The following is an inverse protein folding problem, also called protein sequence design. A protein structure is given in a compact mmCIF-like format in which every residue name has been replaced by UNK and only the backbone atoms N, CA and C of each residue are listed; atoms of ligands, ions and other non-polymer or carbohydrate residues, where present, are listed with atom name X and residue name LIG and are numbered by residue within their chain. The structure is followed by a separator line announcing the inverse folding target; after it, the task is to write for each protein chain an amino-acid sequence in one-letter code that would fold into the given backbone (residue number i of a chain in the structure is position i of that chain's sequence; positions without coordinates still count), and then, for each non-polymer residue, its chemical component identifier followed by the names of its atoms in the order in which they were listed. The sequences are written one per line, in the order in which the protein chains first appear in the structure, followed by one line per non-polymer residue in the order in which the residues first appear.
data_IF_249403142362
#
_entry.id   IF_249403142362
#
_cell.length_a   1.000
_cell.length_b   1.000
_cell.length_c   1.000
_cell.angle_alpha   90.00
_cell.angle_beta   90.00
_cell.angle_gamma   90.00
#
_symmetry.space_group_name_H-M   'P 1'
#
loop_
_entity.id
_entity.type
_entity.pdbx_description
1 polymer ?
#
# COMPACT_ATOMS: atom_id res chain seq x y z
N UNK A 1 -10.93 -19.98 7.42
CA UNK A 1 -10.24 -20.12 6.50
C UNK A 1 -9.24 -19.50 5.75
N UNK A 2 -9.36 -18.03 5.09
CA UNK A 2 -8.22 -17.55 4.57
C UNK A 2 -7.05 -17.05 5.37
N UNK A 3 -7.16 -16.51 6.84
CA UNK A 3 -6.34 -16.39 7.44
C UNK A 3 -5.18 -17.33 8.11
N UNK A 4 -5.83 -18.65 7.88
CA UNK A 4 -4.97 -19.77 7.94
C UNK A 4 -3.88 -20.30 7.21
N UNK A 5 -4.09 -19.25 5.84
CA UNK A 5 -3.23 -19.99 4.37
C UNK A 5 -2.68 -18.43 4.76
N UNK A 6 -3.37 -17.10 4.64
CA UNK A 6 -2.34 -16.08 4.61
C UNK A 6 -1.55 -15.65 5.55
N UNK A 7 -1.47 -16.48 7.12
CA UNK A 7 -0.77 -15.92 8.28
C UNK A 7 1.10 -16.57 8.00
N UNK A 8 0.68 -18.04 7.95
CA UNK A 8 1.84 -18.70 7.20
C UNK A 8 2.74 -18.14 6.12
N UNK A 9 1.95 -18.28 5.25
CA UNK A 9 2.97 -17.45 4.04
C UNK A 9 3.39 -15.73 4.04
N UNK A 10 2.40 -15.20 4.66
CA UNK A 10 3.11 -13.93 5.08
C UNK A 10 4.65 -14.20 6.26
N UNK A 11 4.20 -14.56 6.91
CA UNK A 11 5.43 -15.26 8.22
C UNK A 11 6.84 -15.91 6.89
N UNK A 12 6.57 -16.63 6.33
CA UNK A 12 7.44 -16.95 5.25
C UNK A 12 8.31 -16.17 4.67
N UNK A 13 7.38 -15.37 3.69
CA UNK A 13 7.55 -14.21 3.23
C UNK A 13 7.95 -12.94 3.97
N UNK A 14 8.01 -12.63 4.86
CA UNK A 14 8.18 -11.69 5.87
C UNK A 14 10.00 -12.10 6.33
N UNK A 15 10.32 -13.57 6.67
CA UNK A 15 11.60 -14.00 7.16
C UNK A 15 12.46 -13.85 6.07
N UNK A 16 11.97 -14.83 4.51
CA UNK A 16 12.61 -14.69 3.61
C UNK A 16 13.33 -13.55 2.78
N UNK A 17 12.22 -12.61 3.20
CA UNK A 17 12.63 -10.99 2.06
C UNK A 17 13.23 -10.11 3.77
N UNK A 18 13.65 -11.26 4.98
CA UNK A 18 14.27 -9.94 5.72
C UNK A 18 15.50 -9.25 5.64
N UNK A 19 16.70 -10.39 4.66
CA UNK A 19 17.82 -9.48 4.37
C UNK A 19 17.38 -8.55 3.07
N UNK A 20 16.43 -8.68 2.49
CA UNK A 20 16.62 -7.57 1.16
C UNK A 20 15.29 -6.27 2.29
N UNK A 21 14.68 -6.34 3.24
CA UNK A 21 14.46 -5.56 3.98
C UNK A 21 15.33 -4.23 4.53
N UNK A 22 16.74 -5.58 4.81
CA UNK A 22 17.46 -4.39 5.70
C UNK A 22 18.55 -4.13 4.90
N UNK A 23 18.68 -3.97 3.73
CA UNK A 23 19.69 -3.72 2.79
C UNK A 23 18.71 -2.54 1.87
N UNK A 24 17.55 -2.33 2.15
CA UNK A 24 16.63 -1.26 1.47
C UNK A 24 16.33 -0.04 2.87
N UNK A 25 16.81 -0.82 3.64
CA UNK A 25 16.44 0.21 5.04
C UNK A 25 17.99 0.73 5.19
N UNK A 26 18.85 0.20 4.79
CA UNK A 26 20.21 0.77 4.65
C UNK A 26 20.44 2.04 3.50
N UNK A 27 20.41 1.17 2.61
CA UNK A 27 20.03 2.22 1.55
C UNK A 27 19.22 3.76 1.52
N UNK A 28 17.96 3.30 2.36
CA UNK A 28 17.15 4.45 2.52
C UNK A 28 17.71 5.51 3.33
N UNK A 29 18.43 4.55 4.46
CA UNK A 29 19.56 5.74 5.40
C UNK A 29 20.91 6.55 4.64
N UNK A 30 21.36 5.98 3.64
CA UNK A 30 22.48 6.37 3.21
C UNK A 30 22.25 7.42 2.19
N UNK A 31 20.63 7.32 1.37
CA UNK A 31 20.05 8.09 -0.15
C UNK A 31 19.57 9.67 1.00
N UNK A 32 18.89 9.47 1.82
CA UNK A 32 18.51 10.88 2.79
C UNK A 32 18.39 10.51 4.13
N UNK A 33 18.58 11.61 4.83
CA UNK A 33 18.67 11.67 6.52
C UNK A 33 17.28 11.26 6.77
N UNK A 34 17.40 10.48 8.29
CA UNK A 34 15.65 10.18 9.01
C UNK A 34 15.17 8.93 9.20
N UNK A 35 14.20 8.14 9.34
CA UNK A 35 13.98 7.02 9.71
C UNK A 35 13.87 5.96 7.98
N UNK A 36 14.10 4.20 8.68
CA UNK A 36 13.89 4.00 7.42
C UNK A 36 12.42 3.68 6.84
N UNK A 37 11.70 3.42 8.06
CA UNK A 37 10.48 3.21 7.97
C UNK A 37 9.66 4.95 8.18
N UNK A 38 8.42 4.64 7.39
CA UNK A 38 7.48 5.16 7.58
C UNK A 38 6.14 4.70 8.06
N UNK A 39 5.60 5.01 9.19
CA UNK A 39 4.29 4.48 10.12
C UNK A 39 3.67 5.69 10.20
N UNK A 40 2.68 5.14 9.65
CA UNK A 40 1.29 5.84 9.52
C UNK A 40 0.35 5.10 10.50
N UNK A 41 -0.86 5.90 11.10
CA UNK A 41 -2.11 5.51 11.73
C UNK A 41 -3.14 4.97 10.52
N UNK A 42 -3.36 3.33 10.05
CA UNK A 42 -4.92 3.51 9.67
C UNK A 42 -5.87 3.01 10.19
N UNK A 43 -6.82 2.62 9.54
CA UNK A 43 -8.40 2.17 10.15
C UNK A 43 -8.30 0.69 9.68
N UNK A 44 -8.18 -0.38 10.89
CA UNK A 44 -8.08 -1.72 9.86
C UNK A 44 -9.89 -2.46 10.72
N UNK A 45 -9.78 -3.44 10.42
CA UNK A 45 -11.32 -4.51 11.29
C UNK A 45 -11.92 -3.59 12.34
N UNK A 46 -13.11 -3.57 12.24
CA UNK A 46 -13.96 -3.05 13.37
C UNK A 46 -13.79 -1.51 13.75
N UNK A 47 -12.72 -0.58 12.19
CA UNK A 47 -12.60 1.21 12.61
C UNK A 47 -11.12 0.51 13.30
N UNK A 48 -10.81 -0.07 14.40
CA UNK A 48 -9.82 -0.45 15.05
C UNK A 48 -8.43 0.80 14.50
N UNK A 49 -7.58 1.43 14.89
CA UNK A 49 -6.35 2.18 14.36
C UNK A 49 -5.18 1.19 14.83
N UNK A 50 -4.36 1.02 13.26
CA UNK A 50 -3.19 0.38 13.73
C UNK A 50 -2.13 0.99 12.99
N UNK A 51 -0.59 1.14 13.30
CA UNK A 51 0.61 1.31 12.67
C UNK A 51 0.49 0.76 11.35
N UNK A 52 0.95 1.29 10.12
CA UNK A 52 1.29 0.55 9.17
C UNK A 52 2.62 1.11 9.09
N UNK A 53 3.13 0.16 8.50
CA UNK A 53 4.93 0.21 8.50
C UNK A 53 4.75 0.10 6.67
N UNK A 54 5.58 0.97 6.36
CA UNK A 54 5.88 1.34 4.92
C UNK A 54 7.70 1.48 4.58
N UNK A 55 8.29 1.46 3.91
CA UNK A 55 9.80 2.13 3.35
C UNK A 55 9.74 3.66 2.61
N UNK A 56 10.32 4.44 3.82
CA UNK A 56 9.80 5.86 3.68
C UNK A 56 10.77 6.02 1.98
N UNK A 57 10.02 6.68 1.33
CA UNK A 57 10.18 7.05 0.01
C UNK A 57 10.38 8.73 -0.24
N UNK A 58 9.69 9.50 0.53
CA UNK A 58 10.29 10.99 0.76
C UNK A 58 11.15 11.28 1.60
N UNK A 59 11.70 12.12 1.34
CA UNK A 59 12.51 13.39 1.95
C UNK A 59 11.87 13.33 3.55
N UNK A 60 12.52 12.98 4.47
CA UNK A 60 12.03 13.74 6.14
C UNK A 60 11.61 14.71 6.37
N UNK A 61 10.53 14.96 6.29
CA UNK A 61 10.37 16.23 6.82
C UNK A 61 9.27 16.16 8.13
N UNK A 62 9.71 16.59 9.40
CA UNK A 62 8.19 16.16 10.71
C UNK A 62 7.48 17.79 10.53
N UNK A 63 6.28 16.71 10.87
CA UNK A 63 5.08 17.33 10.81
C UNK A 63 4.13 17.72 9.14
N UNK A 64 4.75 17.24 8.33
CA UNK A 64 4.14 17.72 7.01
C UNK A 64 3.27 16.36 7.20
N UNK A 65 1.35 17.11 6.60
CA UNK A 65 0.48 16.93 6.81
C UNK A 65 -0.01 16.35 5.50
N UNK A 66 -0.85 15.11 5.27
CA UNK A 66 -1.34 15.38 3.58
C UNK A 66 -2.34 16.17 3.36
N UNK A 67 -1.86 16.59 2.06
CA UNK A 67 -3.04 17.45 1.34
C UNK A 67 -3.93 16.25 0.91
N UNK A 68 -5.27 16.82 0.99
CA UNK A 68 -6.36 16.48 0.61
C UNK A 68 -7.12 16.91 0.07
N UNK A 69 -7.58 16.09 -1.58
CA UNK A 69 -8.44 16.50 -2.71
C UNK A 69 -10.09 16.88 -1.91
N UNK A 70 -11.21 17.74 -2.39
CA UNK A 70 -12.35 17.77 -2.56
C UNK A 70 -13.53 16.99 -1.37
N UNK A 71 -13.10 15.60 -2.34
CA UNK A 71 -13.54 14.14 -1.95
C UNK A 71 -13.07 13.69 -0.62
N UNK A 72 -12.23 14.61 0.03
CA UNK A 72 -11.98 13.72 0.84
C UNK A 72 -10.75 12.46 0.99
N UNK A 73 -10.62 11.86 -0.50
CA UNK A 73 -9.14 11.46 -0.85
C UNK A 73 -8.00 12.01 -0.37
N UNK A 74 -7.04 11.32 -0.03
CA UNK A 74 -5.33 11.65 -0.31
C UNK A 74 -5.02 12.28 -1.63
N UNK A 75 -4.62 13.53 -1.79
CA UNK A 75 -3.69 14.27 -3.26
C UNK A 75 -2.31 13.30 -2.98
N UNK A 76 -2.27 13.04 -4.16
CA UNK A 76 -1.19 12.39 -4.49
C UNK A 76 -0.21 12.79 -5.75
N UNK A 77 0.83 13.36 -5.69
CA UNK A 77 1.58 14.62 -6.41
C UNK A 77 2.29 13.52 -7.35
N UNK A 78 2.17 13.43 -8.48
CA UNK A 78 3.44 12.21 -8.71
C UNK A 78 4.68 13.17 -8.87
N UNK A 79 4.56 14.61 -9.38
CA UNK A 79 6.25 15.62 -9.37
C UNK A 79 5.93 15.74 -7.87
N UNK A 80 5.98 15.48 -6.85
CA UNK A 80 6.53 15.50 -5.19
C UNK A 80 8.10 16.12 -5.41
N UNK A 81 8.55 17.10 -5.07
CA UNK A 81 9.56 17.60 -4.96
C UNK A 81 10.45 16.69 -3.91
N UNK A 82 10.16 16.25 -2.83
CA UNK A 82 10.60 15.25 -1.42
C UNK A 82 10.86 14.12 -2.55
N UNK A 83 10.00 13.50 -2.87
CA UNK A 83 10.29 11.94 -3.44
C UNK A 83 12.29 11.89 -4.00
N UNK A 84 12.56 11.16 -3.17
CA UNK A 84 14.19 10.31 -3.71
C UNK A 84 14.04 9.93 -4.33
N UNK A 85 15.10 9.66 -5.42
CA UNK A 85 15.78 8.49 -6.33
C UNK A 85 15.59 7.22 -5.89
N UNK A 86 16.08 6.85 -4.71
CA UNK A 86 15.79 5.66 -4.42
C UNK A 86 14.08 5.30 -4.08
N UNK A 87 13.29 6.35 -3.37
CA UNK A 87 11.58 6.19 -3.28
C UNK A 87 11.14 6.03 -4.63
N UNK A 88 11.65 6.51 -5.23
CA UNK A 88 11.04 6.08 -6.88
C UNK A 88 11.13 4.96 -7.21
N UNK A 89 12.10 4.38 -7.29
CA UNK A 89 12.06 2.79 -7.69
C UNK A 89 11.13 1.99 -6.26
N UNK A 90 11.13 2.27 -5.30
CA UNK A 90 10.55 1.38 -4.31
C UNK A 90 8.89 1.67 -4.17
N UNK A 91 8.24 2.62 -4.64
CA UNK A 91 7.00 3.43 -5.50
C UNK A 91 6.57 2.20 -6.52
N UNK A 92 6.90 1.35 -6.85
CA UNK A 92 6.72 0.08 -7.91
C UNK A 92 6.06 -1.11 -6.96
N UNK A 93 6.44 -0.86 -5.70
CA UNK A 93 5.81 -1.69 -4.48
C UNK A 93 6.42 -1.97 -3.51
N UNK A 94 7.47 -2.42 -3.98
CA UNK A 94 8.78 -2.27 -2.85
C UNK A 94 8.76 -1.77 -1.32
N UNK A 95 7.63 -0.47 -1.58
CA UNK A 95 7.87 0.40 -0.71
C UNK A 95 6.91 -0.38 0.40
N UNK A 96 6.21 -1.41 -0.05
CA UNK A 96 5.09 -1.85 1.17
C UNK A 96 5.56 -3.19 1.94
N UNK A 97 7.02 -4.09 1.32
CA UNK A 97 7.26 -4.92 2.02
C UNK A 97 6.72 -4.77 3.83
N UNK A 98 7.55 -3.94 4.45
CA UNK A 98 7.49 -4.20 6.07
C UNK A 98 5.98 -4.28 6.11
N UNK A 99 5.10 -3.95 5.21
CA UNK A 99 3.81 -4.40 6.15
C UNK A 99 3.00 -6.17 6.42
N UNK A 100 4.17 -6.84 5.52
CA UNK A 100 4.00 -8.15 5.69
C UNK A 100 4.04 -8.44 7.40
N UNK A 101 4.80 -7.32 8.17
CA UNK A 101 4.52 -7.65 9.44
C UNK A 101 3.28 -7.00 10.29
N UNK A 102 2.25 -6.46 9.28
CA UNK A 102 1.22 -5.96 9.57
C UNK A 102 0.62 -7.09 9.48
N UNK A 103 0.69 -8.11 8.46
CA UNK A 103 -0.25 -9.18 8.59
C UNK A 103 -0.23 -10.66 9.67
N UNK A 104 1.88 -10.54 10.14
CA UNK A 104 1.89 -11.52 10.82
C UNK A 104 1.44 -11.16 12.10
N UNK A 105 1.36 -9.63 12.22
CA UNK A 105 0.68 -9.13 13.71
C UNK A 105 -1.38 -9.61 13.57
N UNK A 106 -1.21 -10.24 12.63
CA UNK A 106 -2.82 -9.70 12.50
C UNK A 106 -4.04 -8.37 12.38
N UNK A 107 -3.22 -7.38 12.09
CA UNK A 107 -3.65 -6.30 12.08
C UNK A 107 -4.13 -5.80 10.16
N UNK A 108 -3.61 -6.83 9.53
CA UNK A 108 -4.32 -7.13 7.72
C UNK A 108 -4.06 -8.60 7.62
N UNK A 109 -4.30 -8.33 6.37
CA UNK A 109 -4.35 -9.76 5.33
C UNK A 109 -3.14 -9.33 4.03
N UNK A 110 -3.20 -10.33 3.48
CA UNK A 110 -1.85 -10.37 1.73
C UNK A 110 -3.02 -9.31 1.31
N UNK A 111 -4.56 -9.66 1.04
CA UNK A 111 -5.69 -9.67 0.10
C UNK A 111 -6.46 -9.25 0.69
N UNK A 112 -7.07 -7.87 0.41
CA UNK A 112 -7.96 -6.88 0.98
C UNK A 112 -8.53 -5.62 0.60
N UNK A 113 -8.99 -4.77 1.01
CA UNK A 113 -9.52 -3.81 1.31
C UNK A 113 -8.35 -2.54 1.56
N UNK A 114 -7.85 -1.47 0.79
CA UNK A 114 -6.68 -0.71 1.23
C UNK A 114 -6.88 -0.14 2.36
N UNK A 115 -6.27 -0.20 3.37
CA UNK A 115 -6.70 0.55 4.50
C UNK A 115 -6.63 2.31 4.31
N UNK A 116 -7.75 2.62 4.53
CA UNK A 116 -7.56 4.08 4.71
C UNK A 116 -7.16 4.98 6.15
N UNK A 117 -6.78 6.14 6.10
CA UNK A 117 -6.47 7.33 7.11
C UNK A 117 -7.65 7.03 7.81
N UNK A 118 -7.07 7.73 8.90
CA UNK A 118 -8.55 7.67 10.04
C UNK A 118 -9.40 8.87 9.68
N UNK A 119 -9.07 9.57 9.56
CA UNK A 119 -10.01 10.78 9.03
C UNK A 119 -10.74 10.44 7.88
N UNK A 120 -10.52 9.44 6.68
CA UNK A 120 -11.29 9.27 5.54
C UNK A 120 -12.94 9.04 6.23
N UNK A 121 -12.89 8.09 7.38
CA UNK A 121 -14.28 7.81 7.97
C UNK A 121 -14.96 8.24 7.88
N UNK A 122 -14.93 9.92 8.62
CA UNK A 122 -15.77 11.12 8.21
C UNK A 122 -16.58 10.95 6.41
N UNK A 123 -15.74 10.35 5.89
CA UNK A 123 -16.74 10.89 4.66
C UNK A 123 -17.32 9.27 3.65
N UNK A 124 -16.84 8.58 4.47
CA UNK A 124 -17.83 6.86 4.28
C UNK A 124 -19.01 7.45 4.37
N UNK A 125 -20.25 6.93 3.50
CA UNK A 125 -21.52 6.19 3.62
C UNK A 125 -21.44 4.99 4.35
N UNK A 126 -22.49 4.66 4.91
CA UNK A 126 -22.71 3.21 5.85
C UNK A 126 -22.63 2.26 5.19
N UNK A 127 -22.82 2.08 4.04
CA UNK A 127 -22.74 0.93 3.02
C UNK A 127 -21.10 0.87 2.55
N UNK A 128 -20.65 2.08 2.74
CA UNK A 128 -19.08 2.20 2.69
C UNK A 128 -18.30 1.51 3.91
N UNK A 129 -18.84 1.43 4.88
CA UNK A 129 -18.04 1.05 6.48
C UNK A 129 -18.25 -0.49 6.39
N UNK A 130 -18.85 -0.84 5.37
CA UNK A 130 -19.08 -2.52 5.10
C UNK A 130 -17.35 -2.63 4.87
N UNK A 131 -16.14 -1.89 4.57
CA UNK A 131 -14.92 -2.01 4.07
C UNK A 131 -14.06 -2.43 5.51
N UNK A 132 -15.07 -2.28 6.40
CA UNK A 132 -14.29 -2.22 7.90
C UNK A 132 -14.51 -3.74 8.46
N UNK A 133 -15.52 -4.23 8.08
CA UNK A 133 -15.90 -5.44 8.30
C UNK A 133 -14.90 -6.69 8.30
N UNK A 134 -14.34 -6.51 7.00
CA UNK A 134 -12.76 -7.31 6.82
C UNK A 134 -11.47 -6.73 7.48
N UNK A 135 -10.18 -7.66 7.39
CA UNK A 135 -9.12 -7.42 7.95
C UNK A 135 -8.63 -6.65 5.96
N UNK A 136 -7.83 -5.12 6.36
CA UNK A 136 -7.23 -4.48 5.34
C UNK A 136 -6.27 -5.28 4.43
N UNK A 137 -5.95 -5.51 3.22
CA UNK A 137 -4.68 -6.26 2.51
C UNK A 137 -3.64 -4.75 2.14
N UNK A 138 -2.39 -6.07 2.14
CA UNK A 138 -1.07 -5.25 1.72
C UNK A 138 -1.58 -4.85 -0.33
N UNK A 139 -2.79 -6.10 -0.61
CA UNK A 139 -3.27 -5.43 -1.95
C UNK A 139 -4.48 -5.96 -2.20
N UNK A 140 -5.42 -5.66 -2.88
CA UNK A 140 -6.67 -5.80 -3.13
C UNK A 140 -7.16 -5.41 -4.68
N UNK A 141 -8.37 -5.88 -5.12
CA UNK A 141 -9.16 -5.51 -6.49
C UNK A 141 -8.44 -4.14 -7.02
N UNK A 142 -8.73 -2.92 -6.68
CA UNK A 142 -8.69 -1.97 -6.68
C UNK A 142 -7.29 -1.42 -6.90
N UNK A 143 -6.01 -2.13 -6.35
CA UNK A 143 -4.67 -2.00 -6.73
C UNK A 143 -4.14 -3.13 -8.02
N UNK A 144 -4.86 -4.15 -7.82
CA UNK A 144 -4.75 -5.52 -9.25
C UNK A 144 -5.31 -4.78 -10.55
N UNK A 145 -6.34 -3.60 -10.72
CA UNK A 145 -6.87 -3.25 -11.60
C UNK A 145 -6.96 -2.18 -12.26
N UNK A 146 -6.06 -0.77 -11.27
CA UNK A 146 -5.79 0.43 -11.65
C UNK A 146 -5.58 1.27 -10.93
N UNK A 147 -4.94 0.75 -9.63
CA UNK A 147 -3.64 1.63 -8.73
C UNK A 147 -4.40 2.99 -8.46
N UNK A 148 -3.47 3.76 -8.37
CA UNK A 148 -3.60 5.15 -8.56
C UNK A 148 -4.39 6.14 -9.68
N UNK A 149 -4.92 5.55 -11.01
CA UNK A 149 -5.41 5.86 -11.80
C UNK A 149 -6.88 5.70 -11.54
N UNK A 150 -7.42 5.39 -10.45
CA UNK A 150 -8.77 4.88 -9.93
C UNK A 150 -9.49 5.96 -9.14
N UNK A 151 -10.56 6.83 -9.29
CA UNK A 151 -11.26 7.38 -8.43
C UNK A 151 -11.09 6.58 -7.16
N UNK A 152 -11.39 7.89 -6.24
CA UNK A 152 -11.47 7.03 -4.65
C UNK A 152 -12.30 6.46 -4.61
N UNK A 153 -13.57 6.86 -5.02
CA UNK A 153 -15.53 6.52 -4.75
C UNK A 153 -14.92 4.99 -5.63
N UNK A 154 -14.42 5.17 -6.65
CA UNK A 154 -14.56 3.46 -7.64
C UNK A 154 -13.56 2.82 -6.72
N UNK A 155 -12.52 3.31 -6.33
CA UNK A 155 -11.49 1.95 -5.37
C UNK A 155 -12.54 1.26 -4.64
N UNK A 156 -12.94 2.41 -3.46
CA UNK A 156 -14.45 1.76 -2.72
C UNK A 156 -15.30 0.51 -2.94
N UNK A 157 -15.61 0.89 -4.14
CA UNK A 157 -16.83 0.34 -4.91
C UNK A 157 -16.10 -1.27 -5.48
N UNK A 158 -15.17 -1.51 -5.76
CA UNK A 158 -14.21 -2.10 -5.90
C UNK A 158 -13.84 -3.21 -4.45
N UNK A 159 -13.91 -2.78 -3.66
CA UNK A 159 -13.63 -3.14 -2.13
C UNK A 159 -14.57 -3.45 -1.54
N UNK A 160 -15.62 -2.67 -2.39
CA UNK A 160 -16.62 -3.65 -1.53
C UNK A 160 -17.40 -4.68 -2.34
N UNK A 161 -17.45 -4.79 -3.60
CA UNK A 161 -17.29 -6.44 -4.69
C UNK A 161 -16.79 -7.10 -4.21
N UNK A 162 -15.23 -6.96 -3.90
CA UNK A 162 -14.25 -7.78 -3.28
C UNK A 162 -15.01 -8.40 -2.45
N UNK A 163 -15.41 -8.02 -1.31
CA UNK A 163 -15.97 -8.21 0.19
C UNK A 163 -17.19 -9.40 -0.30
N UNK A 164 -18.13 -8.30 -1.24
CA UNK A 164 -19.67 -9.09 -2.06
C UNK A 164 -19.11 -11.20 -2.42
N UNK A 165 -18.01 -10.88 -3.48
CA UNK A 165 -17.67 -11.99 -4.35
C UNK A 165 -16.66 -12.43 -3.67
N UNK A 166 -15.93 -12.74 -2.47
CA UNK A 166 -15.48 -13.31 -2.24
C UNK A 166 -14.87 -14.60 -2.59
N UNK A 167 -14.03 -14.96 -3.07
CA UNK A 167 -13.49 -16.44 -3.91
C UNK A 167 -11.77 -16.74 -3.62
N UNK A 168 -11.19 -17.87 -3.39
CA UNK A 168 -9.86 -17.99 -3.26
C UNK A 168 -9.62 -17.53 -5.15
N UNK A 169 -10.09 -18.24 -5.90
CA UNK A 169 -10.14 -17.85 -7.61
C UNK A 169 -9.63 -16.26 -7.84
N UNK A 170 -10.81 -15.72 -7.03
CA UNK A 170 -10.44 -14.06 -7.26
C UNK A 170 -9.16 -13.51 -6.27
N UNK A 171 -8.87 -14.27 -5.03
CA UNK A 171 -7.71 -13.71 -4.42
C UNK A 171 -6.54 -13.87 -5.50
N UNK A 172 -6.48 -15.32 -6.15
CA UNK A 172 -5.44 -15.47 -7.37
C UNK A 172 -5.48 -14.56 -8.28
N UNK A 173 -6.48 -14.47 -8.78
CA UNK A 173 -6.30 -13.01 -9.67
C UNK A 173 -5.85 -11.92 -9.52
N UNK A 174 -6.41 -11.20 -7.74
CA UNK A 174 -5.50 -10.11 -7.44
C UNK A 174 -3.79 -10.07 -7.03
N UNK A 175 -3.34 -11.56 -7.15
CA UNK A 175 -2.31 -11.63 -6.97
C UNK A 175 -1.26 -11.51 -8.34
N UNK A 176 -2.04 -12.26 -9.46
CA UNK A 176 -1.33 -11.84 -10.46
C UNK A 176 -1.48 -11.06 -11.17
N UNK A 177 -2.23 -10.23 -10.95
CA UNK A 177 -2.71 -8.83 -11.33
C UNK A 177 -1.87 -7.49 -10.33
N UNK A 178 -1.55 -7.92 -9.31
CA UNK A 178 -0.38 -7.16 -8.68
C UNK A 178 0.70 -7.88 -8.31
N UNK A 179 1.35 -8.36 -9.38
CA UNK A 179 2.53 -9.44 -9.46
C UNK A 179 3.42 -8.60 -10.82
N UNK A 180 2.39 -8.56 -11.83
CA UNK A 180 2.02 -8.44 -13.29
C UNK A 180 3.85 -6.80 -13.04
N UNK A 181 2.87 -5.65 -12.50
CA UNK A 181 3.65 -4.36 -12.54
C UNK A 181 5.06 -4.53 -11.00
N UNK A 182 4.85 -5.25 -10.86
CA UNK A 182 6.49 -5.83 -10.15
C UNK A 182 7.34 -6.68 -11.01
N UNK A 183 7.13 -7.04 -11.83
CA UNK A 183 7.85 -8.00 -12.95
C UNK A 183 8.33 -7.09 -14.27
N UNK A 184 8.06 -5.76 -14.09
CA UNK A 184 8.45 -4.70 -15.45
C UNK A 184 7.21 -4.55 -16.34
N UNK A 185 6.06 -4.28 -15.80
CA UNK A 185 5.38 -4.02 -16.69
C UNK A 185 4.69 -2.30 -16.68
N UNK A 186 4.92 -1.41 -15.63
CA UNK A 186 4.47 0.04 -16.25
C UNK A 186 5.29 1.07 -16.79
N UNK A 187 4.43 0.95 -18.12
CA UNK A 187 5.10 1.52 -19.27
C UNK A 187 4.71 3.37 -18.82
N UNK A 188 4.32 3.36 -17.60
CA UNK A 188 4.26 5.15 -17.52
C UNK A 188 5.35 5.29 -16.51
N UNK A 189 5.84 4.05 -15.39
CA UNK A 189 6.99 4.66 -14.52
C UNK A 189 8.36 4.91 -15.28
N UNK A 190 8.79 4.40 -16.42
CA UNK A 190 10.14 3.76 -17.76
C UNK A 190 9.72 5.10 -18.40
N UNK A 191 8.91 6.17 -18.68
CA UNK A 191 9.03 7.44 -19.15
C UNK A 191 9.93 8.12 -18.27
N UNK A 192 9.01 8.35 -17.14
CA UNK A 192 9.78 9.27 -16.36
C UNK A 192 10.86 8.88 -15.23
N UNK A 193 11.12 8.05 -15.26
CA UNK A 193 12.89 7.52 -14.45
C UNK A 193 13.95 7.54 -16.24
N UNK A 194 13.35 7.51 -17.17
CA UNK A 194 14.45 8.38 -18.73
C UNK A 194 14.43 9.75 -18.53
N UNK A 195 13.27 10.55 -18.21
CA UNK A 195 13.32 11.85 -18.04
C UNK A 195 14.27 12.48 -16.61
N UNK A 196 14.55 11.88 -15.36
CA UNK A 196 14.93 12.05 -14.41
C UNK A 196 16.64 11.51 -14.63
N UNK A 197 16.72 10.63 -15.28
CA UNK A 197 18.35 10.01 -15.42
C UNK A 197 18.94 11.21 -16.78
N UNK A 198 18.19 11.80 -17.53
CA UNK A 198 18.87 12.91 -18.28
C UNK A 198 18.94 14.29 -18.22
N UNK A 199 18.51 14.71 -16.46
CA UNK A 199 18.71 15.69 -16.37
C UNK A 199 19.73 15.48 -15.29
#
# INVERSE_FOLDING_TARGET
MKRLVEWPVALLLAIATLPLQLLIALAIKLDSSGPALFIQQRRGRGGRCFRMYKFRTLRWEPGAQPVLNPDGSTRVEEDDARLTRLGCWLRSGWDELPQLWNVVRGEMALIGPRPDQPFHLRFYTEEQKRRLDVLPGITGLPQATGRNSLPWRERIARDLYYIDHYSLGLDLKILLGTARPLLGGNEHHDAKTKELQAR
#
